data_IF_626389668098
#
_entry.id   IF_626389668098
#
_cell.length_a   1.000
_cell.length_b   1.000
_cell.length_c   1.000
_cell.angle_alpha   90.00
_cell.angle_beta   90.00
_cell.angle_gamma   90.00
#
_symmetry.space_group_name_H-M   'P 1'
#
loop_
_entity.id
_entity.type
_entity.pdbx_description
1 polymer ?
#
# COMPACT_ATOMS: atom_id res chain seq x y z
N UNK A 1 -13.05 -10.36 10.15
CA UNK A 1 -13.85 -9.88 8.84
C UNK A 1 -12.72 -9.09 7.96
N UNK A 2 -12.37 -9.52 7.14
CA UNK A 2 -11.64 -9.05 6.14
C UNK A 2 -12.44 -7.77 5.04
N UNK A 3 -11.32 -6.31 5.16
CA UNK A 3 -11.85 -5.53 3.84
C UNK A 3 -12.00 -5.76 2.66
N UNK A 4 -12.83 -5.86 1.39
CA UNK A 4 -13.23 -6.24 0.53
C UNK A 4 -12.46 -5.33 -0.29
N UNK A 5 -12.25 -5.92 -1.70
CA UNK A 5 -11.90 -5.06 -2.21
C UNK A 5 -12.37 -3.67 -3.43
N UNK A 6 -13.43 -3.63 -2.99
CA UNK A 6 -14.53 -2.73 -3.83
C UNK A 6 -14.16 -1.56 -2.24
N UNK A 7 -14.53 -2.08 -0.83
CA UNK A 7 -14.47 -0.94 0.27
C UNK A 7 -12.93 -0.41 0.06
N UNK A 8 -11.79 -1.19 0.06
CA UNK A 8 -10.80 -0.40 0.15
C UNK A 8 -10.27 0.33 -1.02
N UNK A 9 -11.56 0.13 -2.78
CA UNK A 9 -11.23 1.42 -3.09
C UNK A 9 -11.64 2.46 -3.19
N UNK A 10 -12.79 2.41 -3.06
CA UNK A 10 -13.45 3.65 -1.63
C UNK A 10 -12.32 4.30 -0.18
N UNK A 11 -11.84 3.50 0.29
CA UNK A 11 -11.14 4.13 1.19
C UNK A 11 -9.41 4.69 0.66
N UNK A 12 -9.17 4.07 -0.50
CA UNK A 12 -7.81 4.57 -1.36
C UNK A 12 -8.16 5.72 -1.85
N UNK A 13 -9.26 5.92 -2.27
CA UNK A 13 -9.61 7.32 -3.02
C UNK A 13 -9.70 8.29 -2.49
N UNK A 14 -10.14 8.19 -0.91
CA UNK A 14 -10.52 8.89 -0.03
C UNK A 14 -9.17 9.49 0.56
N UNK A 15 -8.30 8.27 1.33
CA UNK A 15 -6.97 8.88 1.62
C UNK A 15 -6.66 9.46 0.67
N UNK A 16 -6.44 8.99 -0.60
CA UNK A 16 -5.66 9.93 -1.79
C UNK A 16 -6.04 11.62 -1.87
N UNK A 17 -7.27 11.71 -1.96
CA UNK A 17 -7.64 12.90 -1.60
C UNK A 17 -6.75 13.84 -0.43
N UNK A 18 -7.29 13.08 0.86
CA UNK A 18 -7.01 13.58 1.98
C UNK A 18 -5.57 14.08 2.21
N UNK A 19 -4.69 13.33 1.94
CA UNK A 19 -3.42 13.69 1.83
C UNK A 19 -2.25 13.45 0.76
N UNK A 20 -2.99 14.32 -0.08
CA UNK A 20 -2.82 14.58 -1.79
C UNK A 20 -1.50 15.97 -0.98
N UNK A 21 -0.43 16.16 -1.50
CA UNK A 21 0.66 17.47 -1.35
C UNK A 21 1.47 17.03 -0.41
N UNK A 22 0.64 16.18 0.28
CA UNK A 22 1.93 15.83 2.29
C UNK A 22 3.20 15.34 1.84
N UNK A 23 4.16 15.65 2.91
CA UNK A 23 5.52 15.01 2.98
C UNK A 23 5.53 14.30 3.89
N UNK A 24 6.25 12.60 3.99
CA UNK A 24 6.41 12.44 5.05
C UNK A 24 7.84 12.87 6.29
N UNK A 25 7.33 13.19 7.23
CA UNK A 25 7.65 13.87 8.23
C UNK A 25 8.05 12.78 9.77
N UNK A 26 7.43 11.92 9.81
CA UNK A 26 7.95 11.21 10.96
C UNK A 26 7.30 9.36 10.16
N UNK A 27 7.67 7.96 10.61
CA UNK A 27 6.98 6.86 10.91
C UNK A 27 8.05 6.20 12.31
N UNK A 28 6.56 5.43 12.71
CA UNK A 28 6.62 4.86 13.74
C UNK A 28 6.24 3.15 13.70
N UNK A 29 7.26 2.71 14.08
CA UNK A 29 6.82 0.68 14.30
C UNK A 29 5.59 0.35 15.41
N UNK A 30 4.37 -0.05 14.84
CA UNK A 30 3.65 -0.05 15.59
C UNK A 30 3.68 -1.44 16.05
N UNK A 31 3.64 -2.58 15.73
CA UNK A 31 4.22 -4.09 15.80
C UNK A 31 4.90 -4.67 14.17
N UNK A 32 4.55 -5.64 14.58
CA UNK A 32 6.18 -6.46 13.74
C UNK A 32 5.57 -6.14 12.18
N UNK A 33 3.82 -5.97 12.23
CA UNK A 33 3.09 -6.33 10.84
C UNK A 33 2.18 -4.23 10.30
N UNK A 34 2.98 -3.52 11.20
CA UNK A 34 1.97 -1.94 11.34
C UNK A 34 3.28 -0.75 11.40
N UNK A 35 2.87 -0.41 10.52
CA UNK A 35 3.79 0.93 10.74
C UNK A 35 2.75 2.25 10.39
N UNK A 36 3.06 2.99 11.47
CA UNK A 36 2.28 4.65 11.05
C UNK A 36 2.83 5.88 11.30
N UNK A 37 2.25 6.11 9.72
CA UNK A 37 3.00 7.31 8.81
C UNK A 37 2.71 8.71 9.43
N UNK A 38 3.55 9.69 9.79
CA UNK A 38 3.00 10.88 9.89
C UNK A 38 3.49 11.83 8.98
N UNK A 39 2.43 12.04 8.31
CA UNK A 39 2.52 13.13 7.43
C UNK A 39 2.04 14.87 7.67
N UNK A 40 3.26 15.85 7.07
CA UNK A 40 3.05 16.71 7.40
C UNK A 40 2.89 17.67 6.15
N UNK A 41 1.59 18.69 6.03
CA UNK A 41 1.19 20.01 5.03
C UNK A 41 1.77 21.30 5.30
N UNK A 42 2.57 22.37 4.29
CA UNK A 42 2.59 23.37 5.14
C UNK A 42 1.60 24.04 5.88
N UNK A 43 0.47 24.32 5.26
CA UNK A 43 -0.37 24.97 5.41
C UNK A 43 -1.52 23.84 5.83
N UNK A 44 -1.49 22.85 5.96
CA UNK A 44 -2.57 22.18 6.88
C UNK A 44 -2.42 20.99 8.10
N UNK A 45 -3.08 20.75 8.67
CA UNK A 45 -2.51 19.68 10.06
C UNK A 45 -2.54 18.63 9.57
N UNK A 46 -1.60 18.14 10.19
CA UNK A 46 -0.51 16.48 10.25
C UNK A 46 -1.39 15.12 10.39
N UNK A 47 -1.04 14.74 9.27
CA UNK A 47 -2.20 13.61 9.09
C UNK A 47 -1.50 12.68 9.47
N UNK A 48 -1.91 11.18 10.17
CA UNK A 48 -1.48 10.07 10.62
C UNK A 48 -2.06 8.61 9.60
N UNK A 49 -1.65 8.26 8.79
CA UNK A 49 -1.78 7.25 8.22
C UNK A 49 -1.10 5.85 8.76
N UNK A 50 -2.09 4.89 8.83
CA UNK A 50 -1.93 3.54 9.36
C UNK A 50 -1.48 2.51 8.39
N UNK A 51 -0.99 1.65 7.85
CA UNK A 51 -0.11 1.04 6.89
C UNK A 51 0.05 -0.45 7.65
N UNK A 52 -0.78 -1.43 7.66
CA UNK A 52 -0.92 -3.03 7.90
C UNK A 52 -1.28 -3.67 7.14
N UNK A 53 -0.61 -4.83 7.54
CA UNK A 53 -0.79 -6.15 6.51
C UNK A 53 -2.52 -6.69 6.49
N UNK A 54 -3.35 -6.09 7.22
CA UNK A 54 -5.05 -6.50 7.59
C UNK A 54 -5.49 -5.09 6.98
N UNK A 55 -4.61 -3.56 6.73
CA UNK A 55 -5.77 -2.63 6.51
C UNK A 55 -4.78 -1.20 6.47
N UNK A 56 -5.50 -0.54 5.54
CA UNK A 56 -4.95 0.92 5.60
C UNK A 56 -6.28 2.31 6.01
N UNK A 57 -5.59 3.19 6.99
CA UNK A 57 -6.26 4.06 7.79
C UNK A 57 -5.86 5.05 8.10
N UNK A 58 -6.42 6.66 8.02
CA UNK A 58 -6.21 7.41 8.51
C UNK A 58 -6.92 7.26 10.40
N UNK A 59 -5.91 8.17 11.50
CA UNK A 59 -5.90 8.08 12.75
C UNK A 59 -5.92 9.35 13.07
N UNK A 60 -6.27 9.90 14.28
CA UNK A 60 -5.99 11.20 15.11
C UNK A 60 -5.25 10.86 16.20
N UNK A 61 -5.34 9.09 16.77
CA UNK A 61 -4.19 9.06 17.70
C UNK A 61 -3.23 8.37 17.68
N UNK A 62 -2.55 9.06 18.75
CA UNK A 62 -0.74 8.48 18.28
C UNK A 62 -0.96 6.91 18.97
N UNK A 63 0.12 5.92 18.56
CA UNK A 63 -0.07 4.58 18.88
C UNK A 63 1.01 4.26 19.23
N UNK A 64 1.28 3.98 20.33
CA UNK A 64 2.94 3.49 20.64
C UNK A 64 3.19 2.40 20.56
N UNK A 65 4.34 2.47 20.03
CA UNK A 65 5.61 1.22 19.50
C UNK A 65 5.27 0.11 20.32
N UNK A 66 4.30 -1.20 20.21
CA UNK A 66 4.31 -2.74 20.66
C UNK A 66 4.93 -3.31 20.68
N UNK A 67 5.45 -3.59 19.45
CA UNK A 67 6.73 -4.40 19.02
C UNK A 67 7.59 -4.14 17.63
N UNK A 68 8.77 -4.35 17.78
CA UNK A 68 10.09 -3.72 16.58
C UNK A 68 9.46 -4.27 15.54
N UNK A 69 9.68 -2.92 14.50
CA UNK A 69 8.86 -3.53 13.03
C UNK A 69 10.00 -3.45 12.39
N UNK A 70 10.45 -4.49 11.46
CA UNK A 70 11.83 -4.37 10.77
C UNK A 70 11.99 -3.63 9.78
N UNK A 71 11.31 -3.39 9.02
CA UNK A 71 11.40 -2.00 7.87
C UNK A 71 11.64 -0.69 8.25
N UNK A 72 10.85 -0.22 9.75
CA UNK A 72 11.34 1.42 10.31
C UNK A 72 12.66 1.70 10.12
N UNK A 73 14.05 0.70 10.14
CA UNK A 73 14.89 1.50 9.98
C UNK A 73 15.30 1.93 8.85
N UNK A 74 14.97 0.69 7.54
CA UNK A 74 14.87 1.32 6.47
C UNK A 74 14.12 2.79 6.08
N UNK A 75 12.72 2.60 6.52
CA UNK A 75 12.47 3.23 5.97
C UNK A 75 12.20 4.66 6.42
N UNK A 76 12.75 4.94 7.68
CA UNK A 76 13.26 6.36 8.44
C UNK A 76 14.85 6.76 7.83
N UNK A 77 15.43 5.89 6.68
CA UNK A 77 16.54 6.47 6.99
C UNK A 77 16.48 7.12 4.92
N UNK A 78 15.60 6.52 4.60
CA UNK A 78 15.05 6.49 3.41
C UNK A 78 14.53 6.84 2.68
N UNK A 79 13.06 7.73 3.80
CA UNK A 79 11.84 8.04 3.05
C UNK A 79 11.10 9.44 3.86
N UNK A 80 11.81 9.80 4.93
CA UNK A 80 11.65 11.18 5.13
C UNK A 80 11.71 12.25 4.63
N UNK A 81 11.45 13.12 4.44
CA UNK A 81 10.71 14.73 3.70
C UNK A 81 10.71 14.07 2.64
N UNK A 82 10.00 12.48 1.86
CA UNK A 82 9.30 12.15 0.90
C UNK A 82 8.12 13.56 0.49
N UNK A 83 7.42 13.35 -0.40
CA UNK A 83 5.82 14.06 -0.67
C UNK A 83 5.27 12.83 -0.99
N UNK A 84 4.56 12.96 -0.91
CA UNK A 84 3.70 11.33 -1.22
C UNK A 84 2.48 12.10 -2.52
N UNK A 85 2.87 11.33 -3.84
CA UNK A 85 2.78 11.32 -5.37
C UNK A 85 1.12 11.02 -5.54
N UNK A 86 0.98 9.45 -5.22
CA UNK A 86 -0.10 8.86 -5.33
C UNK A 86 -0.29 7.81 -4.43
N UNK A 87 -1.56 7.68 -3.91
CA UNK A 87 -2.09 6.36 -3.06
C UNK A 87 -3.15 5.64 -4.55
N UNK A 88 -2.56 4.40 -4.67
CA UNK A 88 -3.92 3.42 -5.50
C UNK A 88 -4.06 2.25 -5.47
N UNK A 89 -4.50 1.66 -5.62
CA UNK A 89 -5.18 0.39 -5.62
C UNK A 89 -5.42 0.08 -7.39
N UNK A 90 -5.21 -0.87 -7.78
CA UNK A 90 -4.78 -1.91 -9.18
C UNK A 90 -6.61 -2.79 -9.64
N UNK A 91 -7.63 -2.38 -10.19
CA UNK A 91 -8.39 -3.02 -10.11
C UNK A 91 -9.27 -3.11 -8.87
N UNK A 92 -9.65 -4.05 -8.83
CA UNK A 92 -10.28 -4.52 -7.25
C UNK A 92 -9.09 -5.61 -6.10
N UNK A 93 -8.38 -5.66 -6.65
CA UNK A 93 -7.17 -6.59 -6.53
C UNK A 93 -6.58 -5.96 -4.64
N UNK A 94 -6.77 -6.70 -3.19
CA UNK A 94 -6.63 -6.08 -2.55
C UNK A 94 -4.83 -5.77 -1.98
N UNK A 95 -4.22 -4.96 -2.73
CA UNK A 95 -3.21 -3.99 -2.97
C UNK A 95 -3.04 -2.08 -2.86
N UNK A 96 -2.42 -2.05 -2.60
CA UNK A 96 -2.17 -0.07 -2.35
C UNK A 96 -0.97 -0.59 -2.54
N UNK A 97 -0.62 0.89 -3.24
CA UNK A 97 0.63 1.37 -3.46
C UNK A 97 0.41 2.98 -3.35
N UNK A 98 1.61 2.86 -2.50
CA UNK A 98 1.91 4.45 -1.82
C UNK A 98 3.20 5.01 -2.90
N UNK A 99 3.10 5.56 -3.97
CA UNK A 99 4.40 6.11 -4.31
C UNK A 99 4.68 7.48 -4.09
N UNK A 100 5.85 7.33 -3.49
CA UNK A 100 6.96 8.58 -2.27
C UNK A 100 7.91 9.43 -3.63
N UNK A 101 7.91 10.54 -3.60
CA UNK A 101 9.15 10.84 -4.53
C UNK A 101 10.01 12.09 -3.73
N UNK A 102 11.41 12.47 -3.47
CA UNK A 102 12.17 13.48 -2.89
C UNK A 102 13.39 13.78 -3.97
N UNK A 103 13.19 14.88 -5.25
CA UNK A 103 13.96 15.03 -5.98
C UNK A 103 13.94 14.10 -7.31
N UNK A 104 15.42 13.43 -7.90
CA UNK A 104 15.34 12.58 -8.72
C UNK A 104 14.96 10.62 -8.32
N UNK A 105 14.59 10.82 -6.57
CA UNK A 105 14.37 9.53 -6.31
C UNK A 105 12.75 9.21 -5.86
N UNK A 106 12.65 8.01 -6.09
CA UNK A 106 11.31 7.30 -6.16
C UNK A 106 11.26 6.13 -5.57
N UNK A 107 10.09 6.41 -4.70
CA UNK A 107 10.27 4.65 -4.27
C UNK A 107 8.56 4.54 -3.72
N UNK A 108 8.20 3.43 -4.06
CA UNK A 108 6.87 2.74 -4.05
C UNK A 108 6.77 1.53 -2.88
N UNK A 109 5.93 1.91 -2.22
CA UNK A 109 5.28 0.73 -0.92
C UNK A 109 4.19 -0.14 -1.47
N UNK A 110 4.13 -1.01 -1.44
CA UNK A 110 3.17 -1.92 -2.00
C UNK A 110 2.67 -2.66 -0.29
N UNK A 111 1.27 -2.26 -0.26
CA UNK A 111 0.97 -3.34 0.97
C UNK A 111 -0.28 -4.08 0.07
N UNK A 112 -0.02 -5.15 0.53
CA UNK A 112 -1.13 -6.44 0.33
C UNK A 112 -1.85 -6.64 1.85
N UNK A 113 -2.77 -6.86 1.24
CA UNK A 113 -3.72 -6.97 2.37
C UNK A 113 -4.94 -8.47 1.87
N UNK A 114 -4.08 -9.04 1.80
CA UNK A 114 -4.77 -10.71 1.37
C UNK A 114 -3.80 -11.99 2.24
N UNK A 115 -4.18 -12.96 2.14
CA UNK A 115 -3.38 -14.40 3.01
C UNK A 115 -3.06 -13.61 4.06
N UNK A 116 -1.47 -14.15 4.35
CA UNK A 116 -1.02 -13.33 5.95
C UNK A 116 -0.60 -11.50 6.16
N UNK A 117 -0.72 -10.95 4.18
CA UNK A 117 -0.68 -9.87 3.94
C UNK A 117 1.28 -9.56 4.22
N UNK A 118 1.38 -8.33 3.30
CA UNK A 118 2.85 -8.05 3.06
C UNK A 118 2.64 -6.21 3.52
N UNK A 119 3.81 -5.75 3.59
CA UNK A 119 4.57 -4.64 3.32
C UNK A 119 5.81 -4.59 2.87
N UNK A 120 6.01 -3.94 1.48
CA UNK A 120 6.70 -4.32 0.43
C UNK A 120 7.47 -3.15 0.33
N UNK A 121 8.59 -2.55 0.01
CA UNK A 121 9.57 -1.34 -0.44
C UNK A 121 9.81 -1.57 -1.69
N UNK A 122 9.84 -0.65 -2.13
CA UNK A 122 9.92 -1.17 -4.09
C UNK A 122 10.79 0.66 -4.65
N UNK A 123 11.84 0.58 -4.97
CA UNK A 123 12.42 1.58 -6.01
C UNK A 123 11.23 1.72 -7.41
N UNK A 124 11.70 2.88 -8.16
CA UNK A 124 10.57 3.39 -9.08
C UNK A 124 10.92 2.33 -10.41
N UNK A 125 11.90 1.38 -10.35
CA UNK A 125 11.79 0.17 -11.59
C UNK A 125 10.78 -1.19 -10.29
N UNK A 126 10.30 -0.40 -9.30
CA UNK A 126 9.62 -1.97 -8.56
C UNK A 126 10.32 -2.81 -8.35
N UNK A 127 11.61 -2.92 -8.32
CA UNK A 127 12.50 -3.60 -7.36
C UNK A 127 12.34 -3.47 -6.23
N UNK A 128 12.79 -5.03 -5.28
CA UNK A 128 12.59 -4.94 -4.12
C UNK A 128 13.56 -4.32 -3.18
N UNK A 129 13.80 -3.57 -2.71
CA UNK A 129 14.83 -3.28 -1.27
C UNK A 129 14.52 -3.84 -0.36
N UNK A 130 12.87 -4.14 0.53
CA UNK A 130 13.17 -4.68 1.68
C UNK A 130 11.57 -4.84 2.07
N UNK A 131 11.13 -6.05 2.62
CA UNK A 131 10.13 -6.48 3.14
C UNK A 131 9.48 -7.34 3.88
N UNK A 132 8.12 -7.00 4.59
CA UNK A 132 8.01 -7.78 5.57
C UNK A 132 8.36 -9.07 5.65
N UNK A 133 7.66 -10.14 4.90
CA UNK A 133 7.94 -11.29 4.80
C UNK A 133 8.56 -11.71 3.45
N UNK A 134 9.00 -12.47 3.69
CA UNK A 134 9.64 -13.13 2.00
C UNK A 134 8.69 -14.12 1.51
N UNK A 135 8.34 -14.50 -0.19
CA UNK A 135 7.59 -15.56 -0.41
C UNK A 135 8.85 -16.39 -1.15
N UNK A 136 8.35 -17.41 -1.39
CA UNK A 136 9.13 -18.45 -2.24
C UNK A 136 8.12 -19.44 -2.46
N UNK A 137 7.31 -19.55 -3.80
CA UNK A 137 6.34 -20.56 -4.13
C UNK A 137 6.55 -20.54 -5.88
N UNK A 138 6.01 -21.43 -5.85
CA UNK A 138 5.88 -22.04 -7.12
C UNK A 138 5.81 -20.93 -8.27
N UNK A 139 4.79 -20.03 -8.63
CA UNK A 139 4.37 -18.83 -9.41
C UNK A 139 5.01 -17.70 -8.78
N UNK A 140 5.16 -17.65 -7.54
CA UNK A 140 5.81 -16.48 -7.20
C UNK A 140 6.68 -16.14 -6.27
N UNK A 141 7.95 -15.55 -6.20
CA UNK A 141 9.19 -15.52 -5.63
C UNK A 141 8.96 -13.46 -4.91
N UNK A 142 8.95 -13.29 -3.59
CA UNK A 142 9.25 -12.20 -3.16
C UNK A 142 10.54 -12.26 -2.07
N UNK A 143 11.43 -11.41 -2.48
CA UNK A 143 13.05 -11.25 -1.86
C UNK A 143 13.65 -10.02 -2.18
N UNK A 144 14.07 -9.75 -1.51
CA UNK A 144 15.30 -8.39 -1.59
C UNK A 144 16.21 -8.68 -2.74
N UNK A 145 16.14 -7.23 -3.58
CA UNK A 145 17.10 -7.48 -4.93
C UNK A 145 16.29 -8.60 -5.93
N UNK A 146 14.70 -8.57 -5.85
CA UNK A 146 14.05 -9.36 -7.07
C UNK A 146 13.30 -7.65 -7.39
N UNK A 147 12.90 -8.48 -8.60
CA UNK A 147 11.06 -7.69 -9.03
C UNK A 147 10.28 -7.61 -8.49
N UNK A 148 9.13 -7.14 -8.00
CA UNK A 148 8.24 -7.30 -7.44
C UNK A 148 6.99 -7.74 -8.62
N UNK A 149 6.34 -8.48 -8.89
CA UNK A 149 5.59 -9.49 -8.66
C UNK A 149 4.51 -8.93 -8.41
N UNK A 150 2.58 -9.14 -9.18
CA UNK A 150 1.80 -9.09 -8.71
C UNK A 150 1.30 -10.80 -8.64
N UNK A 151 0.43 -10.95 -6.93
CA UNK A 151 -0.28 -12.30 -7.59
C UNK A 151 -0.86 -12.34 -8.59
N UNK A 152 -0.99 -13.57 -8.97
CA UNK A 152 -1.69 -13.79 -10.49
C UNK A 152 -3.18 -12.83 -10.85
N UNK A 153 -3.81 -12.28 -11.57
CA UNK A 153 -4.45 -11.57 -11.89
C UNK A 153 -5.98 -12.48 -11.92
N UNK A 154 -7.02 -12.10 -11.52
CA UNK A 154 -8.56 -12.26 -12.12
C UNK A 154 -8.97 -11.22 -13.32
N UNK A 155 -9.54 -11.72 -14.54
CA UNK A 155 -9.16 -11.59 -15.19
C UNK A 155 -10.49 -10.67 -15.42
N UNK A 156 -11.06 -10.55 -14.34
CA UNK A 156 -12.64 -9.49 -14.38
C UNK A 156 -12.93 -8.19 -14.06
N UNK A 157 -12.28 -7.40 -14.62
CA UNK A 157 -12.38 -5.59 -14.02
C UNK A 157 -13.82 -5.13 -13.93
N UNK A 158 -14.79 -5.30 -12.51
CA UNK A 158 -15.57 -5.32 -12.54
C UNK A 158 -15.92 -3.91 -12.07
N UNK A 159 -15.07 -3.06 -11.64
CA UNK A 159 -15.03 -1.48 -11.74
C UNK A 159 -15.83 -1.05 -13.35
N UNK A 160 -15.42 -1.32 -14.12
CA UNK A 160 -15.31 -0.82 -15.28
C UNK A 160 -16.15 -1.49 -16.72
N UNK A 161 -16.52 -2.77 -15.83
CA UNK A 161 -17.90 -4.04 -16.43
C UNK A 161 -19.35 -3.33 -17.09
N UNK A 162 -19.28 -3.23 -18.02
CA UNK A 162 -20.67 -2.95 -19.08
C UNK A 162 -21.44 -3.56 -18.87
N UNK A 163 -22.59 -3.74 -19.40
CA UNK A 163 -24.44 -4.36 -19.67
C UNK A 163 -24.06 -5.80 -20.45
N UNK A 164 -22.46 -5.36 -22.24
CA UNK A 164 -22.26 -6.20 -22.58
C UNK A 164 -21.63 -7.38 -22.01
N UNK A 165 -21.07 -6.54 -20.80
CA UNK A 165 -19.74 -7.99 -20.32
C UNK A 165 -20.77 -9.07 -19.32
N UNK A 166 -22.10 -8.97 -18.90
CA UNK A 166 -22.82 -9.80 -18.75
C UNK A 166 -23.32 -10.84 -19.25
N UNK A 167 -23.56 -10.46 -20.77
CA UNK A 167 -24.05 -11.24 -21.40
C UNK A 167 -23.73 -13.19 -21.72
N UNK A 168 -22.43 -13.02 -21.64
CA UNK A 168 -21.89 -14.40 -21.49
C UNK A 168 -22.78 -15.32 -20.33
N UNK A 169 -23.17 -14.48 -19.10
CA UNK A 169 -23.63 -15.09 -18.02
C UNK A 169 -25.17 -15.05 -18.18
N UNK A 170 -25.54 -14.48 -19.00
CA UNK A 170 -27.26 -15.08 -19.23
C UNK A 170 -27.41 -15.87 -20.23
N UNK A 171 -26.18 -16.81 -20.96
CA UNK A 171 -26.87 -17.90 -21.85
C UNK A 171 -27.01 -19.28 -21.31
N UNK A 172 -26.68 -19.21 -19.84
CA UNK A 172 -26.91 -20.35 -19.31
C UNK A 172 -27.87 -20.56 -18.29
N UNK A 173 -28.77 -20.51 -18.85
CA UNK A 173 -30.83 -21.12 -18.67
C UNK A 173 -31.23 -21.72 -19.83
#
# INVERSE_FOLDING_TARGET
MTLSGIELRYLVNDISKKIDGYYVSNIYGITKDSLLFKFHHPEKSDVLLMLSTFGIWITKVKIEPIEPNKLLKHLRNNLLRFKLKEVKQIGTERIVYLTLSYFEKEFVIVVELFSDGNIIICNNEMKILALSHSINVRHRQLRVGSQYVQPPLDNLDILNMTEKDFEPIHSTS
#
